data_IF_264451285373
#
_entry.id   IF_264451285373
#
_cell.length_a   1.000
_cell.length_b   1.000
_cell.length_c   1.000
_cell.angle_alpha   90.00
_cell.angle_beta   90.00
_cell.angle_gamma   90.00
#
_symmetry.space_group_name_H-M   'P 1'
#
loop_
_entity.id
_entity.type
_entity.pdbx_description
1 polymer ?
#
# COMPACT_ATOMS: atom_id res chain seq x y z
N UNK A 1 -22.36 2.04 -2.21
CA UNK A 1 -21.35 0.59 -2.93
C UNK A 1 -20.55 -0.37 -1.84
N UNK A 2 -21.37 -1.80 -2.09
CA UNK A 2 -21.23 -2.76 -1.16
C UNK A 2 -19.26 -3.15 -1.16
N UNK A 3 -18.78 -2.92 0.14
CA UNK A 3 -17.73 -3.18 0.58
C UNK A 3 -17.12 -4.23 -0.10
N UNK A 4 -16.17 -4.60 -1.15
CA UNK A 4 -15.57 -5.74 -1.50
C UNK A 4 -14.61 -6.46 -0.06
N UNK A 5 -15.11 -7.32 0.75
CA UNK A 5 -14.09 -8.28 1.11
C UNK A 5 -13.01 -8.17 1.10
N UNK A 6 -11.73 -8.30 2.10
CA UNK A 6 -10.54 -8.61 1.45
C UNK A 6 -9.97 -9.67 1.61
N UNK A 7 -10.72 -10.85 1.87
CA UNK A 7 -10.38 -11.94 1.04
C UNK A 7 -10.68 -11.66 -0.16
N UNK A 8 -11.11 -11.21 -1.08
CA UNK A 8 -11.64 -10.88 -2.57
C UNK A 8 -10.47 -10.57 -2.65
N UNK A 9 -10.11 -9.36 -2.46
CA UNK A 9 -8.79 -8.46 -2.30
C UNK A 9 -7.31 -9.36 -2.52
N UNK A 10 -7.41 -9.75 -1.37
CA UNK A 10 -6.15 -10.89 -1.60
C UNK A 10 -5.95 -11.74 -3.10
N UNK A 11 -7.28 -12.22 -2.62
CA UNK A 11 -7.52 -13.62 -4.45
C UNK A 11 -7.24 -12.57 -5.71
N UNK A 12 -7.56 -11.22 -5.60
CA UNK A 12 -7.16 -10.82 -7.01
C UNK A 12 -5.69 -10.16 -6.67
N UNK A 13 -5.26 -9.68 -5.94
CA UNK A 13 -3.65 -9.42 -5.81
C UNK A 13 -2.73 -10.86 -6.29
N UNK A 14 -2.98 -11.73 -5.54
CA UNK A 14 -2.45 -12.85 -5.63
C UNK A 14 -2.07 -13.54 -7.05
N UNK A 15 -3.45 -13.77 -7.47
CA UNK A 15 -3.82 -13.92 -9.02
C UNK A 15 -2.63 -12.79 -10.04
N UNK A 16 -3.26 -11.65 -10.09
CA UNK A 16 -1.95 -11.00 -10.88
C UNK A 16 -0.73 -10.78 -10.89
N UNK A 17 -0.28 -11.38 -9.30
CA UNK A 17 1.00 -11.19 -9.18
C UNK A 17 1.67 -12.85 -9.82
N UNK A 18 0.46 -13.88 -9.64
CA UNK A 18 0.72 -15.15 -10.60
C UNK A 18 0.50 -14.78 -12.26
N UNK A 19 0.53 -13.95 -12.63
CA UNK A 19 0.32 -13.29 -14.45
C UNK A 19 -0.59 -13.61 -14.98
N UNK A 20 -2.03 -13.64 -13.96
CA UNK A 20 -3.16 -14.37 -14.39
C UNK A 20 -3.92 -12.89 -14.79
N UNK A 21 -4.55 -12.40 -16.41
CA UNK A 21 -4.87 -11.27 -16.82
C UNK A 21 -6.15 -11.15 -15.99
N UNK A 22 -6.65 -9.66 -15.95
CA UNK A 22 -7.53 -8.70 -15.22
C UNK A 22 -8.75 -9.32 -15.37
N UNK A 23 -9.11 -9.23 -17.16
CA UNK A 23 -10.10 -10.08 -17.07
C UNK A 23 -10.55 -11.59 -16.96
N UNK A 24 -9.67 -13.08 -17.00
CA UNK A 24 -9.67 -13.88 -16.38
C UNK A 24 -10.11 -13.65 -14.85
N UNK A 25 -9.34 -12.53 -13.98
CA UNK A 25 -9.94 -13.01 -12.37
C UNK A 25 -11.28 -12.41 -12.31
N UNK A 26 -11.26 -10.62 -13.15
CA UNK A 26 -12.95 -10.68 -13.04
C UNK A 26 -13.88 -11.94 -13.50
N UNK A 27 -13.71 -12.29 -14.40
CA UNK A 27 -15.02 -13.69 -14.24
C UNK A 27 -14.77 -14.38 -13.38
N UNK A 28 -13.59 -15.21 -13.11
CA UNK A 28 -13.66 -15.77 -11.81
C UNK A 28 -14.27 -15.22 -10.79
N UNK A 29 -14.07 -14.22 -10.39
CA UNK A 29 -14.49 -13.60 -9.29
C UNK A 29 -15.93 -13.15 -9.04
N UNK A 30 -16.33 -12.56 -10.85
CA UNK A 30 -17.76 -12.35 -10.68
C UNK A 30 -17.41 -11.13 -10.36
N UNK A 31 -16.74 -9.87 -10.25
CA UNK A 31 -16.67 -8.65 -10.29
C UNK A 31 -16.26 -8.16 -11.61
N UNK A 32 -16.35 -6.67 -11.11
CA UNK A 32 -15.81 -6.37 -12.91
C UNK A 32 -14.60 -6.07 -12.91
N UNK A 33 -13.96 -6.09 -14.38
CA UNK A 33 -12.17 -5.55 -14.52
C UNK A 33 -12.16 -4.47 -13.72
N UNK A 34 -12.82 -3.17 -14.22
CA UNK A 34 -12.26 -1.67 -13.51
C UNK A 34 -12.45 -1.92 -11.66
N UNK A 35 -12.80 -3.21 -10.63
CA UNK A 35 -12.81 -3.53 -10.10
C UNK A 35 -11.41 -4.09 -9.76
N UNK A 36 -11.27 -5.08 -10.19
CA UNK A 36 -9.96 -5.74 -10.43
C UNK A 36 -8.82 -4.75 -10.93
N UNK A 37 -8.75 -4.35 -11.59
CA UNK A 37 -7.71 -2.79 -12.09
C UNK A 37 -7.78 -2.16 -10.80
N UNK A 38 -8.43 -1.18 -10.36
CA UNK A 38 -8.43 -0.60 -8.83
C UNK A 38 -7.97 -1.22 -7.77
N UNK A 39 -8.77 -2.54 -7.48
CA UNK A 39 -7.82 -2.82 -6.28
C UNK A 39 -6.09 -3.41 -6.30
N UNK A 40 -5.53 -3.99 -7.75
CA UNK A 40 -4.42 -3.97 -7.85
C UNK A 40 -3.34 -2.98 -8.04
N UNK A 41 -4.06 -1.60 -8.60
CA UNK A 41 -3.56 -0.52 -8.41
C UNK A 41 -3.02 0.12 -6.92
N UNK A 42 -4.15 -0.10 -6.13
CA UNK A 42 -3.75 0.20 -4.81
C UNK A 42 -2.94 -0.47 -4.48
N UNK A 43 -2.45 -1.80 -4.44
CA UNK A 43 -1.95 -2.52 -4.26
C UNK A 43 -0.69 -2.22 -4.33
N UNK A 44 -0.15 -2.44 -5.68
CA UNK A 44 0.98 -1.28 -6.23
C UNK A 44 1.55 -0.29 -5.47
N UNK A 45 0.62 0.48 -5.64
CA UNK A 45 0.72 2.21 -4.93
C UNK A 45 0.98 1.98 -3.42
N UNK A 46 0.27 1.08 -2.89
CA UNK A 46 0.04 1.28 -1.33
C UNK A 46 1.00 -0.08 -0.89
N UNK A 47 1.59 -1.43 -1.62
CA UNK A 47 1.44 -2.62 -0.53
C UNK A 47 -0.09 -2.77 -0.05
N UNK A 48 -0.92 -2.73 -0.20
CA UNK A 48 -2.16 -3.13 0.69
C UNK A 48 -3.25 -3.75 -0.10
N UNK A 49 -3.86 -4.28 0.58
CA UNK A 49 -5.25 -5.29 -0.21
C UNK A 49 -6.53 -4.61 0.91
N UNK A 50 -6.04 -3.90 1.91
CA UNK A 50 -7.18 -3.05 2.38
C UNK A 50 -7.87 -1.88 1.46
N UNK A 51 -9.28 -1.35 1.88
CA UNK A 51 -9.79 -0.47 1.61
C UNK A 51 -9.20 0.68 2.18
N UNK A 52 -8.38 1.22 1.70
CA UNK A 52 -7.95 2.85 1.91
C UNK A 52 -8.88 3.56 2.06
N UNK A 53 -10.21 4.32 2.33
CA UNK A 53 -11.16 5.00 2.06
C UNK A 53 -10.63 6.13 2.93
N UNK A 54 -9.26 6.39 3.75
CA UNK A 54 -8.74 7.45 5.05
C UNK A 54 -7.68 8.39 4.18
N UNK A 55 -7.46 7.29 2.87
CA UNK A 55 -6.07 8.36 2.16
C UNK A 55 -5.95 9.38 1.46
N UNK A 56 -7.35 9.87 1.55
CA UNK A 56 -7.34 11.03 0.98
C UNK A 56 -7.79 12.24 1.73
N UNK A 57 -6.63 12.44 2.87
CA UNK A 57 -5.83 13.35 3.21
C UNK A 57 -5.40 14.72 2.70
N UNK A 58 -4.85 15.10 3.10
CA UNK A 58 -4.01 16.56 2.38
C UNK A 58 -2.45 16.12 3.16
N UNK A 59 -1.71 15.68 1.65
CA UNK A 59 -0.52 15.24 1.96
C UNK A 59 0.24 16.21 2.88
N UNK A 60 1.36 15.72 4.27
CA UNK A 60 2.07 15.54 4.95
C UNK A 60 3.42 15.99 5.01
N UNK A 61 4.33 16.67 5.02
CA UNK A 61 5.82 15.80 4.70
C UNK A 61 6.48 15.63 6.56
N UNK A 62 7.06 14.93 6.39
CA UNK A 62 7.73 14.21 7.80
C UNK A 62 8.27 15.45 8.09
N UNK A 63 8.04 15.39 9.27
CA UNK A 63 9.30 15.91 9.78
C UNK A 63 10.66 14.90 10.24
N UNK A 64 11.78 15.57 10.89
CA UNK A 64 12.90 14.62 11.28
C UNK A 64 12.58 13.97 13.05
N UNK A 65 11.30 14.76 13.46
CA UNK A 65 10.99 13.81 14.67
C UNK A 65 9.71 12.57 14.25
N UNK A 66 9.27 13.26 13.31
CA UNK A 66 8.45 11.99 12.54
C UNK A 66 8.93 10.76 12.50
N UNK A 67 10.10 11.40 11.60
CA UNK A 67 10.96 9.73 11.15
C UNK A 67 11.84 9.48 12.32
N UNK A 68 12.20 9.71 13.67
CA UNK A 68 12.73 9.68 14.56
C UNK A 68 11.45 8.60 15.36
N UNK A 69 10.56 9.08 15.51
CA UNK A 69 9.88 8.37 16.05
C UNK A 69 9.10 6.62 15.21
N UNK A 70 9.28 6.87 14.46
CA UNK A 70 9.17 5.54 13.12
C UNK A 70 10.28 4.60 13.79
N UNK A 71 11.73 5.49 13.60
CA UNK A 71 12.88 4.09 13.79
C UNK A 71 12.62 3.89 14.53
N UNK A 72 12.12 4.39 16.16
CA UNK A 72 12.07 3.53 17.40
C UNK A 72 11.06 2.60 16.85
N UNK A 73 9.89 3.10 16.82
CA UNK A 73 8.79 2.34 16.50
C UNK A 73 9.42 0.75 15.44
N UNK A 74 10.06 0.76 14.40
CA UNK A 74 10.92 0.06 13.58
C UNK A 74 11.89 -1.12 14.48
N UNK A 75 12.56 -0.47 15.24
CA UNK A 75 13.44 -1.53 16.55
C UNK A 75 12.73 -2.35 17.26
N UNK A 76 11.65 -1.94 17.60
CA UNK A 76 10.85 -2.49 18.54
C UNK A 76 10.23 -3.83 18.44
N UNK A 77 9.60 -3.74 17.21
CA UNK A 77 8.75 -4.96 16.61
C UNK A 77 8.75 -4.55 14.99
N UNK A 78 9.85 -5.56 14.45
CA UNK A 78 9.72 -5.32 12.76
C UNK A 78 8.64 -5.79 12.07
N UNK A 79 8.33 -7.32 12.41
CA UNK A 79 7.20 -7.99 11.27
C UNK A 79 6.11 -7.55 10.90
N UNK A 80 5.41 -6.42 11.84
CA UNK A 80 3.79 -6.05 11.31
C UNK A 80 3.73 -4.74 11.59
N UNK A 81 4.55 -3.43 11.86
CA UNK A 81 4.59 -2.57 12.41
C UNK A 81 4.37 -1.60 11.92
N UNK A 82 5.69 -1.34 10.22
CA UNK A 82 5.67 -0.59 9.63
C UNK A 82 4.28 0.43 9.03
N UNK A 83 3.47 -0.54 7.96
CA UNK A 83 2.58 -0.10 7.96
C UNK A 83 1.75 -0.08 9.15
N UNK A 84 1.38 -0.67 9.96
CA UNK A 84 -0.02 0.09 11.33
C UNK A 84 0.75 1.96 11.55
N UNK A 85 1.95 1.64 11.75
CA UNK A 85 2.87 2.23 12.19
C UNK A 85 2.31 3.81 11.10
N UNK A 86 2.95 3.82 10.13
CA UNK A 86 2.83 4.52 8.67
C UNK A 86 0.90 5.09 8.97
N UNK A 87 0.36 4.20 9.08
CA UNK A 87 -0.93 4.11 8.69
C UNK A 87 -1.82 5.02 10.38
N UNK A 88 -1.15 4.85 11.03
CA UNK A 88 -1.85 5.62 12.34
C UNK A 88 -0.99 7.16 12.42
N UNK A 89 0.09 7.04 11.61
CA UNK A 89 0.90 9.08 11.73
C UNK A 89 -0.02 9.25 9.98
N UNK A 90 -0.98 9.25 9.69
CA UNK A 90 -1.89 8.85 8.79
C UNK A 90 -0.70 9.43 7.29
N UNK A 91 -0.02 8.72 6.71
CA UNK A 91 0.79 8.72 5.58
C UNK A 91 0.60 7.82 4.67
N UNK A 92 0.75 7.82 3.02
CA UNK A 92 0.29 7.22 2.70
C UNK A 92 1.65 6.81 1.66
N UNK A 93 2.01 5.63 0.99
CA UNK A 93 2.98 4.71 0.71
C UNK A 93 4.16 6.09 -0.20
N UNK A 94 3.10 6.91 -1.16
CA UNK A 94 3.73 7.95 -2.30
C UNK A 94 4.56 8.58 -1.60
N UNK A 95 4.28 8.96 -0.60
CA UNK A 95 5.19 9.83 0.13
C UNK A 95 6.47 9.23 1.16
N UNK A 96 6.71 8.43 1.12
CA UNK A 96 7.32 7.25 1.54
C UNK A 96 8.36 7.17 0.37
N UNK A 97 8.11 6.45 -0.54
CA UNK A 97 8.88 6.44 -2.35
C UNK A 97 10.00 7.47 -2.84
N UNK A 98 9.27 8.62 -2.86
CA UNK A 98 9.97 9.25 -3.15
C UNK A 98 11.35 10.11 -2.33
N UNK A 99 11.12 10.26 -0.84
CA UNK A 99 12.47 10.46 -0.02
C UNK A 99 13.00 9.44 -0.18
N UNK A 100 12.28 7.97 0.06
CA UNK A 100 13.52 6.55 -0.16
C UNK A 100 14.06 6.46 -1.62
N UNK A 101 13.71 6.90 -2.24
CA UNK A 101 14.34 6.73 -4.25
C UNK A 101 15.55 7.76 -4.26
N UNK A 102 15.18 9.45 -3.48
CA UNK A 102 16.68 10.59 -3.52
C UNK A 102 17.39 9.88 -2.40
N UNK A 103 17.17 8.74 -0.89
CA UNK A 103 18.19 8.86 -0.39
C UNK A 103 18.88 7.69 -1.41
N UNK A 104 18.34 6.52 -1.70
CA UNK A 104 18.99 5.63 -2.39
C UNK A 104 19.93 6.09 -3.75
N UNK A 105 19.62 6.77 -4.02
CA UNK A 105 20.67 8.16 -5.18
C UNK A 105 21.76 8.29 -4.49
N UNK A 106 21.37 8.78 -3.71
CA UNK A 106 22.65 9.12 -3.05
C UNK A 106 23.79 9.02 -1.94
N UNK A 107 23.30 7.26 -2.26
CA UNK A 107 24.59 6.23 -1.44
C UNK A 107 24.95 5.80 -2.63
N UNK A 108 24.74 6.03 -3.44
CA UNK A 108 25.81 5.36 -4.79
C UNK A 108 27.02 6.47 -4.72
N UNK A 109 28.37 5.82 -4.04
CA UNK A 109 29.48 6.01 -4.02
C UNK A 109 30.79 5.13 -4.68
#
# INVERSE_FOLDING_TARGET
MKKLSLHIRWQINEKLLAGLSEHRIAKHLGVSRSTVHRVYHCFEQYGCAESLPSLYGRPRIFSCDDMRYLETLLKEKVDCLIWRAIHRLGYTHKQLAKPAQERIKNWQW
#
